data_IF_520692046139
#
_entry.id   IF_520692046139
#
_cell.length_a   1.000
_cell.length_b   1.000
_cell.length_c   1.000
_cell.angle_alpha   90.00
_cell.angle_beta   90.00
_cell.angle_gamma   90.00
#
_symmetry.space_group_name_H-M   'P 1'
#
loop_
_entity.id
_entity.type
_entity.pdbx_description
1 polymer ?
#
# COMPACT_ATOMS: atom_id res chain seq x y z
N UNK A 1 5.05 10.13 11.95
CA UNK A 1 4.99 9.49 10.89
C UNK A 1 4.27 8.09 10.89
N UNK A 2 2.93 8.27 9.90
CA UNK A 2 1.77 7.55 9.73
C UNK A 2 2.42 6.49 9.26
N UNK A 3 1.81 5.10 9.08
CA UNK A 3 1.82 4.10 8.40
C UNK A 3 1.44 4.67 6.50
N UNK A 4 0.77 5.50 6.56
CA UNK A 4 0.39 5.52 5.38
C UNK A 4 1.07 6.60 4.90
N UNK A 5 2.12 8.11 5.63
CA UNK A 5 2.73 8.44 4.75
C UNK A 5 3.94 7.87 4.56
N UNK A 6 4.22 6.66 4.94
CA UNK A 6 5.45 5.91 4.84
C UNK A 6 5.34 5.01 3.60
N UNK A 7 4.02 4.53 3.28
CA UNK A 7 3.66 4.51 2.32
C UNK A 7 3.75 5.38 0.84
N UNK A 8 3.33 6.48 0.92
CA UNK A 8 2.86 7.26 -0.46
C UNK A 8 4.60 7.92 -0.45
N UNK A 9 5.50 7.82 0.39
CA UNK A 9 6.69 8.21 0.37
C UNK A 9 7.79 7.10 -0.32
N UNK A 10 7.56 6.16 0.05
CA UNK A 10 7.73 4.77 -0.77
C UNK A 10 7.05 5.06 -2.05
N UNK A 11 6.13 5.03 -2.44
CA UNK A 11 5.59 5.13 -3.57
C UNK A 11 5.95 6.33 -4.71
N UNK A 12 6.44 7.35 -3.95
CA UNK A 12 7.11 8.37 -4.70
C UNK A 12 8.44 7.92 -5.18
N UNK A 13 9.33 7.63 -4.80
CA UNK A 13 10.84 7.04 -4.19
C UNK A 13 10.83 5.50 -5.79
N UNK A 14 9.94 5.02 -5.78
CA UNK A 14 9.80 3.86 -6.42
C UNK A 14 8.99 4.36 -8.07
N UNK A 15 8.56 5.38 -8.33
CA UNK A 15 7.76 5.81 -9.17
C UNK A 15 6.35 4.84 -8.96
N UNK A 16 5.98 4.72 -7.77
CA UNK A 16 4.70 3.95 -8.28
C UNK A 16 3.35 4.75 -8.96
N UNK A 17 2.34 4.08 -9.22
CA UNK A 17 1.54 5.05 -10.12
C UNK A 17 -0.03 4.68 -9.04
N UNK A 18 -0.01 3.70 -8.23
CA UNK A 18 -1.47 3.23 -7.72
C UNK A 18 -0.96 2.49 -7.14
N UNK A 19 -1.96 2.57 -5.43
CA UNK A 19 -1.95 1.63 -3.91
C UNK A 19 -3.01 1.19 -4.33
N UNK A 20 -3.42 -0.33 -3.92
CA UNK A 20 -4.40 -0.88 -3.35
C UNK A 20 -4.44 -1.73 -2.16
N UNK A 21 -5.50 -1.44 -1.50
CA UNK A 21 -5.57 -1.30 -0.31
C UNK A 21 -7.14 -2.30 0.20
N UNK A 22 -6.64 -3.55 0.43
CA UNK A 22 -8.02 -4.83 0.43
C UNK A 22 -7.81 -5.40 1.67
N UNK A 23 -8.61 -5.77 2.71
CA UNK A 23 -8.94 -6.04 3.69
C UNK A 23 -8.55 -7.56 3.00
N UNK A 24 -7.97 -8.88 4.10
CA UNK A 24 -7.40 -10.18 4.09
C UNK A 24 -6.40 -10.53 2.95
N UNK A 25 -5.39 -9.01 2.54
CA UNK A 25 -4.21 -9.20 1.00
C UNK A 25 -3.27 -8.03 1.76
N UNK A 26 -2.12 -8.41 1.09
CA UNK A 26 -0.93 -7.29 1.33
C UNK A 26 -1.22 -5.72 0.46
N UNK A 27 -0.73 -4.88 1.22
CA UNK A 27 -1.17 -3.51 0.75
C UNK A 27 0.15 -3.80 -0.92
N UNK A 28 -0.44 -3.25 -2.26
CA UNK A 28 0.09 -3.59 -3.22
C UNK A 28 0.21 -2.40 -3.73
N UNK A 29 1.27 -2.19 -4.86
CA UNK A 29 1.62 -1.02 -5.62
C UNK A 29 1.80 -1.15 -7.26
N UNK A 30 1.67 -0.59 -7.92
CA UNK A 30 1.52 -0.63 -9.16
C UNK A 30 2.84 0.38 -9.65
N UNK A 31 3.41 -0.57 -10.24
CA UNK A 31 5.15 0.01 -11.49
C UNK A 31 5.61 -0.78 -12.49
N UNK A 32 4.80 0.31 -13.38
CA UNK A 32 5.37 0.20 -14.58
C UNK A 32 4.28 -1.03 -15.31
N UNK A 33 3.13 -0.54 -14.76
CA UNK A 33 2.09 -1.66 -15.06
C UNK A 33 1.69 -2.74 -14.22
N UNK A 34 2.49 -3.40 -13.61
CA UNK A 34 2.68 -4.20 -12.63
C UNK A 34 2.32 -4.09 -11.40
N UNK A 35 1.08 -5.16 -10.76
CA UNK A 35 1.21 -4.91 -9.21
C UNK A 35 2.21 -5.95 -8.10
N UNK A 36 2.35 -5.54 -7.60
CA UNK A 36 3.80 -5.69 -6.61
C UNK A 36 3.38 -5.37 -5.11
N UNK A 37 3.44 -6.20 -4.20
CA UNK A 37 3.26 -6.38 -3.01
C UNK A 37 4.36 -5.55 -2.04
N UNK A 38 3.96 -4.55 -1.54
CA UNK A 38 5.14 -3.87 -0.33
C UNK A 38 5.60 -4.81 0.67
N UNK A 39 5.08 -5.89 0.74
CA UNK A 39 5.74 -6.42 1.59
C UNK A 39 4.50 -8.23 2.11
N UNK A 40 4.71 -8.63 2.52
CA UNK A 40 4.25 -10.29 2.55
C UNK A 40 3.47 -9.96 3.89
N UNK A 41 2.89 -8.91 4.54
CA UNK A 41 1.73 -8.50 5.49
C UNK A 41 0.64 -8.46 4.95
N UNK A 42 -0.35 -9.50 5.29
CA UNK A 42 -2.10 -9.11 5.14
C UNK A 42 -2.60 -8.15 5.85
N UNK A 43 -3.07 -7.33 5.40
CA UNK A 43 -3.67 -6.34 6.05
C UNK A 43 -5.07 -7.02 6.51
N UNK A 44 -5.21 -6.62 8.23
CA UNK A 44 -6.62 -7.06 8.85
C UNK A 44 -8.02 -6.51 7.94
N UNK A 45 -9.17 -6.54 8.40
CA UNK A 45 -10.34 -6.34 7.98
C UNK A 45 -10.49 -4.45 7.89
N UNK A 46 -10.29 -3.94 9.15
CA UNK A 46 -10.26 -3.04 9.40
C UNK A 46 -9.51 -2.01 8.90
N UNK A 47 -8.30 -2.59 8.89
CA UNK A 47 -6.40 -1.60 8.65
C UNK A 47 -7.10 -0.92 7.07
N UNK A 48 -7.61 -1.24 5.99
CA UNK A 48 -7.43 -0.19 5.10
C UNK A 48 -8.32 0.87 5.20
N UNK A 49 -9.21 1.07 5.76
CA UNK A 49 -9.97 2.22 6.83
C UNK A 49 -8.89 2.92 7.26
N UNK A 50 -8.29 2.20 8.41
CA UNK A 50 -7.33 3.29 9.59
C UNK A 50 -6.59 3.29 8.53
N UNK A 51 -5.57 3.31 7.69
CA UNK A 51 -4.63 3.87 7.09
C UNK A 51 -5.33 4.90 6.31
N UNK A 52 -6.41 5.59 6.22
CA UNK A 52 -6.56 6.39 5.50
C UNK A 52 -7.75 7.70 6.07
N UNK A 53 -7.35 7.27 7.45
CA UNK A 53 -7.93 8.05 8.77
C UNK A 53 -6.68 9.46 9.16
#
# INVERSE_FOLDING_TARGET
MSTMERILRLMGEKKASDIYLSAYAPAMIKINGQCLPINAQLLPADAPKALLA
#
